data_IF_834922873296
#
_entry.id   IF_834922873296
#
_cell.length_a   1.000
_cell.length_b   1.000
_cell.length_c   1.000
_cell.angle_alpha   90.00
_cell.angle_beta   90.00
_cell.angle_gamma   90.00
#
_symmetry.space_group_name_H-M   'P 1'
#
loop_
_entity.id
_entity.type
_entity.pdbx_description
1 polymer ?
#
# COMPACT_ATOMS: atom_id res chain seq x y z
N UNK A 1 -20.40 -53.95 39.44
CA UNK A 1 -19.80 -52.83 38.38
C UNK A 1 -20.90 -51.96 37.89
N UNK A 2 -21.05 -50.84 38.16
CA UNK A 2 -22.84 -49.61 37.89
C UNK A 2 -21.97 -50.12 36.05
N UNK A 3 -22.79 -50.01 35.20
CA UNK A 3 -22.86 -49.99 33.65
C UNK A 3 -22.74 -48.22 33.30
N UNK A 4 -23.41 -47.92 34.38
CA UNK A 4 -23.26 -46.09 33.79
C UNK A 4 -21.92 -45.65 34.45
N UNK A 5 -21.18 -46.39 35.28
CA UNK A 5 -19.94 -46.01 35.82
C UNK A 5 -18.90 -45.67 34.32
N UNK A 6 -19.05 -47.29 33.36
CA UNK A 6 -18.30 -46.96 32.56
C UNK A 6 -18.30 -46.40 31.71
N UNK A 7 -19.81 -46.12 31.44
CA UNK A 7 -20.11 -44.94 30.57
C UNK A 7 -19.72 -43.30 30.68
N UNK A 8 -19.42 -43.25 31.87
CA UNK A 8 -18.62 -41.95 32.73
C UNK A 8 -17.27 -41.81 32.22
N UNK A 9 -16.88 -43.06 32.40
CA UNK A 9 -15.07 -43.25 31.99
C UNK A 9 -14.81 -43.30 30.29
N UNK A 10 -15.98 -43.49 29.88
CA UNK A 10 -16.17 -43.45 27.82
C UNK A 10 -15.47 -42.12 27.80
N UNK A 11 -17.26 -41.87 28.41
CA UNK A 11 -17.00 -40.01 28.43
C UNK A 11 -15.97 -38.70 28.30
N UNK A 12 -15.11 -39.56 29.37
CA UNK A 12 -14.25 -38.63 29.53
C UNK A 12 -13.26 -38.66 29.66
N UNK A 13 -12.66 -40.31 29.02
CA UNK A 13 -11.64 -40.59 27.66
C UNK A 13 -12.00 -39.83 26.49
N UNK A 14 -12.99 -39.57 25.80
CA UNK A 14 -13.17 -39.66 24.79
C UNK A 14 -12.88 -37.78 24.57
N UNK A 15 -13.22 -37.11 25.37
CA UNK A 15 -13.02 -35.86 25.88
C UNK A 15 -12.04 -35.42 25.83
N UNK A 16 -10.91 -36.13 26.66
CA UNK A 16 -9.20 -35.71 26.78
C UNK A 16 -8.61 -35.98 25.75
N UNK A 17 -9.41 -37.05 24.85
CA UNK A 17 -8.80 -37.70 23.33
C UNK A 17 -9.16 -36.17 22.47
N UNK A 18 -10.40 -36.12 22.58
CA UNK A 18 -10.43 -34.57 21.87
C UNK A 18 -10.04 -33.09 21.98
N UNK A 19 -9.97 -33.15 23.36
CA UNK A 19 -9.22 -31.68 23.86
C UNK A 19 -7.38 -31.87 23.51
N UNK A 20 -7.28 -33.26 23.24
CA UNK A 20 -5.66 -33.49 23.24
C UNK A 20 -5.37 -33.18 21.70
N UNK A 21 -6.30 -33.81 20.80
CA UNK A 21 -6.52 -33.56 19.20
C UNK A 21 -6.92 -31.91 18.77
N UNK A 22 -7.24 -31.02 19.27
CA UNK A 22 -7.42 -29.89 19.35
C UNK A 22 -6.50 -28.84 19.66
N UNK A 23 -5.55 -28.88 21.08
CA UNK A 23 -4.69 -28.54 21.09
C UNK A 23 -3.33 -28.81 20.10
N UNK A 24 -3.07 -29.81 20.08
CA UNK A 24 -1.81 -30.63 19.49
C UNK A 24 -1.94 -30.32 17.74
N UNK A 25 -3.13 -30.47 16.91
CA UNK A 25 -3.06 -30.03 15.45
C UNK A 25 -2.81 -29.03 15.06
N UNK A 26 -2.80 -28.09 15.91
CA UNK A 26 -2.88 -26.76 15.30
C UNK A 26 -1.38 -26.25 15.54
N UNK A 27 -0.80 -26.79 16.85
CA UNK A 27 0.51 -26.12 16.98
C UNK A 27 1.64 -27.29 16.38
N UNK A 28 1.15 -28.02 15.25
CA UNK A 28 1.96 -28.82 14.74
C UNK A 28 2.20 -28.17 13.37
N UNK A 29 1.07 -27.72 13.08
CA UNK A 29 0.75 -27.11 11.46
C UNK A 29 1.76 -25.94 11.12
N UNK A 30 1.78 -25.18 12.36
CA UNK A 30 2.50 -23.98 12.74
C UNK A 30 4.24 -24.40 12.97
N UNK A 31 4.04 -25.31 13.18
CA UNK A 31 6.11 -26.09 13.32
C UNK A 31 6.60 -26.28 12.04
N UNK A 32 5.82 -26.54 11.21
CA UNK A 32 6.27 -27.63 10.02
C UNK A 32 5.83 -27.17 8.90
N UNK A 33 5.24 -25.73 8.17
CA UNK A 33 4.57 -25.65 7.68
C UNK A 33 4.68 -26.20 6.02
N UNK A 34 4.70 -27.03 5.66
CA UNK A 34 5.03 -28.21 4.45
C UNK A 34 4.42 -27.78 2.83
N UNK A 35 3.72 -26.91 3.30
CA UNK A 35 2.56 -26.12 2.32
C UNK A 35 2.86 -24.79 2.11
N UNK A 36 3.78 -24.02 2.80
CA UNK A 36 4.02 -22.72 2.27
C UNK A 36 4.44 -21.97 0.81
N UNK A 37 2.98 -22.13 0.21
CA UNK A 37 3.41 -21.30 -1.19
C UNK A 37 3.52 -20.05 -1.19
N UNK A 38 4.76 -20.00 -2.03
CA UNK A 38 4.61 -18.41 -2.16
C UNK A 38 3.71 -17.85 -2.89
N UNK A 39 2.46 -17.34 -2.33
CA UNK A 39 1.40 -16.38 -3.00
C UNK A 39 2.24 -15.03 -3.64
N UNK A 40 2.19 -14.84 -4.97
CA UNK A 40 2.58 -13.60 -5.67
C UNK A 40 1.71 -12.41 -4.95
N UNK A 41 2.67 -12.00 -4.27
CA UNK A 41 2.14 -10.73 -3.39
C UNK A 41 1.51 -9.71 -4.13
N UNK A 42 2.17 -9.40 -5.49
CA UNK A 42 1.39 -8.56 -6.67
C UNK A 42 0.43 -8.47 -7.07
N UNK A 43 -0.36 -7.64 -7.70
CA UNK A 43 -1.32 -8.02 -8.75
C UNK A 43 -0.67 -7.48 -9.67
N UNK A 44 -1.67 -7.84 -11.27
CA UNK A 44 -1.32 -7.07 -12.14
C UNK A 44 -1.29 -5.81 -12.87
N UNK A 45 -2.40 -4.95 -12.08
CA UNK A 45 -2.57 -4.09 -12.35
C UNK A 45 -1.26 -3.03 -11.00
N UNK A 46 -1.36 -3.42 -9.74
CA UNK A 46 -0.08 -3.10 -9.21
C UNK A 46 1.09 -2.82 -9.70
N UNK A 47 1.42 -4.21 -10.34
CA UNK A 47 2.60 -4.41 -11.52
C UNK A 47 2.83 -2.99 -11.97
N UNK A 48 1.49 -3.01 -13.34
CA UNK A 48 1.55 -1.86 -14.28
C UNK A 48 1.76 -0.18 -13.91
N UNK A 49 1.12 -0.17 -12.58
CA UNK A 49 1.62 1.10 -12.04
C UNK A 49 3.03 1.05 -11.32
N UNK A 50 3.73 0.18 -10.57
CA UNK A 50 5.02 0.55 -10.49
C UNK A 50 5.74 0.67 -11.79
N UNK A 51 5.46 0.04 -12.90
CA UNK A 51 6.65 -0.08 -13.90
C UNK A 51 6.63 1.27 -14.49
N UNK A 52 4.98 2.32 -14.42
CA UNK A 52 4.56 3.34 -14.78
C UNK A 52 5.93 4.30 -14.12
N UNK A 53 5.26 4.16 -12.63
CA UNK A 53 5.98 5.30 -11.79
C UNK A 53 7.20 4.94 -11.62
N UNK A 54 8.05 3.91 -12.22
CA UNK A 54 9.82 3.46 -11.84
C UNK A 54 10.01 4.27 -13.42
N UNK A 55 9.43 3.89 -14.23
CA UNK A 55 9.85 4.52 -15.87
C UNK A 55 9.24 6.30 -15.80
N UNK A 56 8.63 6.75 -14.98
CA UNK A 56 8.40 8.11 -14.72
C UNK A 56 9.07 8.77 -14.07
N UNK A 57 9.25 8.33 -12.84
CA UNK A 57 10.27 9.21 -11.59
C UNK A 57 11.26 7.96 -11.01
N UNK A 58 12.23 7.68 -11.67
CA UNK A 58 12.91 7.13 -11.72
C UNK A 58 14.35 7.19 -10.51
N UNK A 59 14.90 8.66 -10.79
CA UNK A 59 15.53 9.27 -9.90
C UNK A 59 15.80 11.18 -10.50
N UNK A 60 15.58 12.11 -9.50
CA UNK A 60 15.79 11.79 -8.34
C UNK A 60 15.13 11.84 -7.30
N UNK A 61 13.41 11.09 -7.92
CA UNK A 61 12.58 10.46 -7.15
C UNK A 61 12.65 9.28 -6.17
N UNK A 62 12.14 9.12 -5.17
CA UNK A 62 11.39 8.32 -3.85
C UNK A 62 10.50 7.57 -3.96
N UNK A 63 10.27 6.37 -4.46
CA UNK A 63 9.04 5.75 -4.77
C UNK A 63 9.07 4.61 -3.11
N UNK A 64 7.84 5.40 -2.29
CA UNK A 64 7.54 4.41 -1.22
C UNK A 64 6.09 3.89 -1.34
N UNK A 65 6.23 2.42 -1.02
CA UNK A 65 4.50 1.65 -1.05
C UNK A 65 4.17 1.75 -0.09
N UNK A 66 2.49 1.24 0.15
CA UNK A 66 1.33 1.14 1.17
C UNK A 66 2.14 2.02 2.52
N UNK A 67 1.76 3.13 2.07
CA UNK A 67 1.77 4.21 3.18
C UNK A 67 0.91 4.94 3.95
N UNK A 68 0.61 4.52 4.97
CA UNK A 68 -0.69 4.77 6.09
C UNK A 68 -0.37 6.48 5.88
N UNK A 69 -1.98 6.75 6.30
CA UNK A 69 -2.08 8.12 6.17
C UNK A 69 -1.75 8.50 7.78
N UNK A 70 -1.72 8.10 8.70
CA UNK A 70 -0.76 7.75 10.06
C UNK A 70 0.37 8.88 10.34
N UNK A 71 1.17 8.22 9.30
CA UNK A 71 2.63 8.58 8.85
C UNK A 71 3.00 9.53 8.02
N UNK A 72 1.83 10.15 7.31
CA UNK A 72 1.65 11.51 6.49
C UNK A 72 1.46 12.52 6.92
N UNK A 73 0.00 12.02 7.37
CA UNK A 73 -1.03 13.68 8.01
C UNK A 73 -0.49 14.12 9.79
N UNK A 74 0.06 14.91 10.16
CA UNK A 74 0.53 15.22 11.86
C UNK A 74 -1.01 16.56 11.60
N UNK A 75 -1.77 16.23 12.71
CA UNK A 75 -2.61 16.98 13.57
C UNK A 75 -2.39 17.58 14.71
N UNK A 76 -2.05 18.72 14.99
CA UNK A 76 -1.96 18.92 15.87
C UNK A 76 -2.92 19.02 17.48
N UNK A 77 -4.16 19.27 16.58
CA UNK A 77 -5.38 19.12 18.08
C UNK A 77 -5.71 17.68 17.90
N UNK A 78 -5.73 17.05 17.07
CA UNK A 78 -6.18 15.51 16.99
C UNK A 78 -5.43 14.27 17.14
N UNK A 79 -4.34 14.78 17.12
CA UNK A 79 -3.04 13.64 17.70
C UNK A 79 -2.97 12.88 18.84
N UNK A 80 -4.11 14.09 20.03
CA UNK A 80 -3.91 13.32 21.27
C UNK A 80 -4.99 12.30 21.16
N UNK A 81 -6.10 12.20 20.59
CA UNK A 81 -7.08 11.12 20.34
C UNK A 81 -6.50 9.87 19.70
N UNK A 82 -6.76 8.47 20.17
CA UNK A 82 -6.76 7.32 19.70
C UNK A 82 -7.54 6.93 18.38
N UNK A 83 -8.54 7.35 18.72
CA UNK A 83 -9.55 6.61 17.49
C UNK A 83 -9.21 7.33 15.88
N UNK A 84 -8.41 8.77 16.29
CA UNK A 84 -8.00 9.47 14.94
C UNK A 84 -6.73 8.76 14.45
N UNK A 85 -6.10 7.49 15.12
CA UNK A 85 -4.53 7.01 14.77
C UNK A 85 -5.19 5.87 13.86
N UNK A 86 -5.78 5.55 14.56
CA UNK A 86 -6.90 4.29 13.88
C UNK A 86 -7.69 4.56 12.41
N UNK A 87 -8.71 5.33 12.31
CA UNK A 87 -9.11 6.09 11.14
C UNK A 87 -7.87 6.37 10.44
N UNK A 88 -7.00 6.62 10.69
CA UNK A 88 -5.61 7.02 9.58
C UNK A 88 -4.76 5.71 9.71
N UNK A 89 -5.07 4.89 9.86
CA UNK A 89 -4.23 3.49 9.75
C UNK A 89 -4.91 2.71 9.06
N UNK A 90 -6.34 2.54 8.99
CA UNK A 90 -7.32 2.09 7.97
C UNK A 90 -7.00 2.92 6.86
N UNK A 91 -6.28 3.88 6.25
CA UNK A 91 -6.25 4.59 4.92
C UNK A 91 -4.91 4.16 4.78
N UNK A 92 -4.67 3.58 3.76
CA UNK A 92 -3.67 3.46 2.96
C UNK A 92 -3.49 3.66 1.43
N UNK A 93 -1.91 5.05 1.52
CA UNK A 93 -1.95 5.02 0.03
C UNK A 93 -0.82 4.10 -0.43
N UNK A 94 -1.02 3.61 -1.82
CA UNK A 94 -0.80 2.64 -3.01
C UNK A 94 0.99 3.28 -2.80
N UNK A 95 1.02 4.39 -3.14
CA UNK A 95 2.52 4.63 -3.83
C UNK A 95 2.44 6.16 -3.07
N UNK A 96 3.67 6.69 -3.06
CA UNK A 96 4.00 7.97 -2.50
C UNK A 96 5.19 8.25 -2.75
N UNK A 97 5.18 9.34 -4.25
CA UNK A 97 6.61 9.97 -4.44
C UNK A 97 7.08 10.87 -3.45
N UNK A 98 8.47 11.01 -3.10
CA UNK A 98 9.36 11.58 -2.46
C UNK A 98 10.52 12.65 -3.30
N UNK A 99 10.82 13.48 -2.79
CA UNK A 99 12.17 13.69 -3.35
C UNK A 99 13.14 14.11 -2.75
N UNK A 100 14.45 14.57 -2.96
CA UNK A 100 15.39 14.22 -2.57
C UNK A 100 15.55 14.69 -1.01
N UNK A 101 14.94 15.47 -0.59
CA UNK A 101 14.44 15.34 0.46
C UNK A 101 13.40 15.10 1.76
N UNK A 102 13.11 13.82 1.04
CA UNK A 102 12.00 12.89 2.18
C UNK A 102 10.90 13.42 1.81
N UNK A 103 10.49 14.75 1.30
CA UNK A 103 9.43 15.54 1.26
C UNK A 103 8.11 14.57 0.27
N UNK A 104 6.67 14.48 1.00
CA UNK A 104 5.98 14.07 -0.44
C UNK A 104 5.51 15.33 -1.63
N UNK A 105 5.59 14.21 -2.29
CA UNK A 105 5.49 15.49 -4.15
C UNK A 105 4.02 14.54 -4.70
N UNK A 106 4.05 13.48 -4.33
CA UNK A 106 2.72 12.91 -5.02
C UNK A 106 2.01 11.84 -4.95
N UNK A 107 1.03 11.70 -4.38
CA UNK A 107 0.53 10.58 -4.08
C UNK A 107 -0.90 9.57 -5.17
N UNK A 108 -0.05 8.27 -5.31
CA UNK A 108 -0.33 7.44 -5.98
C UNK A 108 -1.78 6.85 -5.57
N UNK A 109 -2.74 6.09 -5.90
CA UNK A 109 -3.33 4.98 -5.79
C UNK A 109 -4.56 4.61 -6.62
N UNK A 110 -5.00 3.50 -6.00
CA UNK A 110 -6.06 2.91 -6.80
C UNK A 110 -7.47 3.20 -6.14
N UNK A 111 -8.69 3.29 -7.10
CA UNK A 111 -10.03 3.28 -6.68
C UNK A 111 -10.14 2.90 -5.91
N UNK A 112 -10.44 2.97 -4.60
CA UNK A 112 -11.17 2.35 -3.07
C UNK A 112 -12.33 2.71 -3.23
N UNK A 113 -13.48 2.20 -2.48
CA UNK A 113 -14.53 2.78 -2.25
C UNK A 113 -15.27 3.83 -1.42
N UNK A 114 -13.59 4.18 -0.77
CA UNK A 114 -14.16 5.03 0.61
C UNK A 114 -12.47 5.89 0.48
N UNK A 115 -12.26 7.13 -0.92
CA UNK A 115 -11.48 7.79 -1.59
C UNK A 115 -11.39 8.97 -1.11
N UNK A 116 -12.52 9.26 0.00
CA UNK A 116 -13.28 10.78 -0.28
C UNK A 116 -12.36 11.69 1.43
N UNK A 117 -12.44 10.60 2.56
CA UNK A 117 -11.21 10.35 3.40
C UNK A 117 -10.13 10.63 3.19
N UNK A 118 -9.47 10.00 2.58
CA UNK A 118 -7.95 10.14 1.78
C UNK A 118 -7.51 10.95 0.99
N UNK A 119 -8.71 11.60 0.13
CA UNK A 119 -8.61 12.65 -1.11
C UNK A 119 -8.61 14.18 -0.14
N UNK A 120 -9.20 14.18 1.09
CA UNK A 120 -9.52 15.42 1.99
C UNK A 120 -8.27 15.66 2.78
N UNK A 121 -7.90 14.64 3.79
CA UNK A 121 -6.56 14.58 4.01
C UNK A 121 -5.03 14.71 3.59
N UNK A 122 -5.35 14.15 2.27
CA UNK A 122 -4.17 14.56 1.56
C UNK A 122 -4.27 16.13 0.76
N UNK A 123 -5.66 16.53 0.56
CA UNK A 123 -5.44 17.88 -0.07
C UNK A 123 -4.90 18.92 1.52
N UNK A 124 -5.63 18.46 2.54
CA UNK A 124 -5.43 19.56 3.90
C UNK A 124 -3.74 19.30 3.75
N UNK A 125 -3.09 18.72 4.00
CA UNK A 125 -1.55 18.05 3.95
C UNK A 125 -1.22 18.88 2.69
N UNK A 126 -1.07 19.13 1.35
CA UNK A 126 -0.71 20.33 0.78
C UNK A 126 0.11 18.77 -0.34
N UNK A 127 -0.52 17.71 -0.33
CA UNK A 127 -0.06 16.72 -1.39
C UNK A 127 -1.15 16.39 -2.55
N UNK A 128 -0.66 16.61 -3.50
CA UNK A 128 -1.92 16.11 -4.40
C UNK A 128 -2.41 14.58 -4.85
N UNK A 129 -2.93 13.81 -5.28
CA UNK A 129 -2.80 12.63 -5.33
C UNK A 129 -4.12 12.50 -6.69
N UNK A 130 -3.11 11.33 -7.38
CA UNK A 130 -3.53 10.89 -8.82
C UNK A 130 -4.45 9.32 -8.28
N UNK A 131 -5.74 9.32 -8.22
CA UNK A 131 -6.50 8.07 -8.35
C UNK A 131 -6.58 7.39 -9.80
N UNK A 132 -6.26 6.27 -9.78
CA UNK A 132 -6.42 5.04 -10.96
C UNK A 132 -7.61 4.27 -11.40
N UNK A 133 -8.64 3.90 -11.81
CA UNK A 133 -9.54 2.91 -11.89
C UNK A 133 -8.86 1.81 -11.97
N UNK A 134 -9.11 0.58 -11.13
CA UNK A 134 -9.00 -0.64 -11.51
C UNK A 134 -8.92 -1.01 -13.29
N UNK A 135 -7.31 -1.42 -13.80
CA UNK A 135 -8.08 -2.25 -14.90
C UNK A 135 -7.76 -1.05 -16.25
N UNK A 136 -7.10 0.07 -15.67
CA UNK A 136 -6.75 0.80 -17.06
C UNK A 136 -5.54 0.73 -17.40
N UNK A 137 -4.86 0.73 -18.43
CA UNK A 137 -4.13 -0.06 -19.12
C UNK A 137 -2.99 1.08 -19.08
N UNK A 138 -1.70 0.33 -19.26
CA UNK A 138 -0.60 0.85 -18.67
C UNK A 138 0.06 2.66 -19.59
N UNK A 139 -0.47 2.52 -20.40
CA UNK A 139 -0.20 3.72 -21.36
C UNK A 139 -1.23 4.89 -20.83
N UNK A 140 -2.18 4.82 -20.35
CA UNK A 140 -3.22 6.03 -19.71
C UNK A 140 -2.65 6.00 -18.34
N UNK A 141 -2.58 5.45 -17.57
CA UNK A 141 -1.71 5.55 -16.54
C UNK A 141 -0.58 6.54 -16.54
N UNK A 142 0.53 6.50 -17.50
CA UNK A 142 1.74 7.26 -18.21
C UNK A 142 0.85 8.05 -18.21
N UNK A 143 0.08 8.55 -19.30
CA UNK A 143 -0.11 10.00 -19.62
C UNK A 143 -0.84 10.43 -18.40
N UNK A 144 -1.60 10.24 -17.43
CA UNK A 144 -2.28 10.99 -16.57
C UNK A 144 -1.03 11.36 -15.51
N UNK A 145 -0.58 10.13 -15.55
CA UNK A 145 0.95 10.87 -14.17
C UNK A 145 1.33 12.10 -14.95
N UNK A 146 1.83 11.29 -15.67
CA UNK A 146 2.62 12.80 -16.89
C UNK A 146 1.91 14.27 -17.03
N UNK A 147 0.61 14.39 -17.22
CA UNK A 147 -0.11 15.27 -17.02
C UNK A 147 0.00 15.43 -15.23
N UNK A 148 -0.10 14.43 -14.65
CA UNK A 148 -0.14 15.20 -12.91
C UNK A 148 1.45 16.37 -12.86
N UNK A 149 2.26 15.22 -13.19
CA UNK A 149 3.86 15.69 -13.27
C UNK A 149 4.23 17.25 -13.70
N UNK A 150 3.84 17.26 -15.17
CA UNK A 150 3.22 18.42 -15.92
C UNK A 150 2.71 19.66 -14.65
N UNK A 151 1.85 19.39 -13.77
CA UNK A 151 0.59 20.32 -13.51
C UNK A 151 1.50 20.88 -11.85
N UNK A 152 2.72 19.51 -11.97
CA UNK A 152 3.10 19.97 -10.10
C UNK A 152 4.55 20.28 -10.76
N UNK A 153 4.81 20.21 -11.90
CA UNK A 153 6.14 20.54 -12.51
C UNK A 153 7.61 19.88 -12.11
N UNK A 154 7.24 19.09 -12.22
CA UNK A 154 7.74 17.90 -11.57
C UNK A 154 8.92 17.45 -12.89
N UNK A 155 10.23 17.30 -12.68
CA UNK A 155 11.02 16.87 -13.57
C UNK A 155 10.72 15.41 -13.87
N UNK A 156 10.81 14.98 -14.84
CA UNK A 156 9.84 13.47 -14.95
C UNK A 156 11.58 12.95 -15.88
N UNK A 157 11.89 11.48 -15.43
CA UNK A 157 13.06 10.87 -16.20
C UNK A 157 13.55 11.07 -17.69
N UNK A 158 12.32 11.13 -18.78
CA UNK A 158 12.44 10.88 -19.65
C UNK A 158 12.04 12.15 -20.50
N UNK A 159 12.17 13.39 -19.90
CA UNK A 159 11.65 14.98 -20.90
C UNK A 159 13.68 15.49 -20.61
N UNK A 160 14.16 14.91 -21.47
CA UNK A 160 15.37 15.25 -22.04
C UNK A 160 15.82 16.78 -22.01
N UNK A 161 16.76 17.63 -20.92
CA UNK A 161 16.63 18.80 -20.80
C UNK A 161 16.34 19.35 -22.12
N UNK A 162 15.66 20.05 -23.02
CA UNK A 162 15.38 21.07 -23.55
C UNK A 162 16.60 21.59 -24.08
N UNK A 163 17.47 20.87 -24.86
CA UNK A 163 18.90 22.08 -26.03
C UNK A 163 18.40 23.43 -25.78
N UNK A 164 18.86 24.55 -25.39
CA UNK A 164 19.05 25.95 -25.14
C UNK A 164 19.26 26.28 -26.71
N UNK A 165 18.84 26.66 -27.34
CA UNK A 165 19.51 27.05 -28.75
C UNK A 165 20.34 28.04 -28.70
N UNK A 166 21.62 28.40 -27.87
CA UNK A 166 22.56 28.76 -28.46
C UNK A 166 22.97 29.71 -29.83
N UNK A 167 22.05 30.74 -30.07
CA UNK A 167 21.96 31.69 -31.10
C UNK A 167 23.60 31.90 -31.71
N UNK A 168 23.94 31.75 -33.10
CA UNK A 168 25.04 31.75 -33.50
C UNK A 168 24.45 33.49 -33.75
N UNK A 169 25.55 34.10 -32.93
CA UNK A 169 25.62 35.60 -33.48
C UNK A 169 27.31 35.71 -34.02
N UNK A 170 28.00 35.44 -35.39
CA UNK A 170 28.49 36.09 -35.96
C UNK A 170 28.24 37.29 -36.19
N UNK A 171 29.83 37.93 -35.69
CA UNK A 171 30.18 39.94 -36.26
C UNK A 171 31.78 39.34 -35.86
#
# INVERSE_FOLDING_TARGET
MNDDMINIIGIGCLAALFWYIQIHRPKKKLKSPGELQLKSVMTSDEREMYSALKSLFAAPYIIKNNVTLDDLVFSPSLNKKPFFHKAMREQKVGWLILNDKYTPVLAVDMTTGDDEIKLNCLASAGIPCCIMDSGTPATQIADELTQAAAELSLPLTGALPATEPQTSEAA
#
